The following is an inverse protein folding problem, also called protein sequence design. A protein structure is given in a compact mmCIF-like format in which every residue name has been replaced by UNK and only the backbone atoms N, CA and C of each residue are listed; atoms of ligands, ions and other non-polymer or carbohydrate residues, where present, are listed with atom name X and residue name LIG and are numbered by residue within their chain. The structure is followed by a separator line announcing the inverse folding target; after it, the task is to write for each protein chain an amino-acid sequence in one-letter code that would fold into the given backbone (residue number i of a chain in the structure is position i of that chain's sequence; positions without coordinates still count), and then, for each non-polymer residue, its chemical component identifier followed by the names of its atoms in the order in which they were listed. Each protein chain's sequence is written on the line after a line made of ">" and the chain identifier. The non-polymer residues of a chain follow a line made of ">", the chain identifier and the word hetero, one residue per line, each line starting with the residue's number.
data_IF_008960259126
#
_entry.id   IF_008960259126
#
_cell.length_a   1.000
_cell.length_b   1.000
_cell.length_c   1.000
_cell.angle_alpha   90.00
_cell.angle_beta   90.00
_cell.angle_gamma   90.00
#
_symmetry.space_group_name_H-M   'P 1'
#
loop_
_entity.id
_entity.type
_entity.pdbx_description
1 polymer ?
#
# COMPACT_ATOMS: atom_id res chain seq x y z
N UNK A 1 5.42 -14.36 -14.22
CA UNK A 1 5.47 -13.22 -13.60
C UNK A 1 6.47 -12.05 -14.12
N UNK A 2 7.84 -12.53 -14.23
CA UNK A 2 8.46 -11.56 -15.16
C UNK A 2 8.48 -11.93 -16.93
N UNK A 3 7.69 -12.38 -17.34
CA UNK A 3 8.34 -12.45 -19.08
C UNK A 3 7.87 -10.86 -19.81
N UNK A 4 7.07 -10.46 -19.30
CA UNK A 4 6.99 -8.99 -20.09
C UNK A 4 8.04 -7.67 -19.69
N UNK A 5 8.66 -8.07 -18.79
CA UNK A 5 10.03 -7.44 -18.02
C UNK A 5 11.18 -7.57 -19.06
N UNK A 6 11.66 -9.20 -19.28
CA UNK A 6 11.86 -9.96 -19.60
C UNK A 6 11.87 -9.28 -21.46
N UNK A 7 10.76 -9.26 -22.18
CA UNK A 7 11.14 -9.46 -23.16
C UNK A 7 10.57 -7.77 -23.57
N UNK A 8 10.56 -6.67 -22.79
CA UNK A 8 10.92 -5.33 -23.28
C UNK A 8 12.76 -5.00 -22.55
N UNK A 9 13.10 -5.86 -21.82
CA UNK A 9 14.29 -5.47 -21.32
C UNK A 9 15.84 -6.19 -22.79
N UNK A 10 14.76 -7.60 -23.08
CA UNK A 10 15.68 -7.54 -24.72
C UNK A 10 15.18 -7.44 -25.55
N UNK A 11 13.97 -6.21 -25.98
CA UNK A 11 13.70 -5.48 -26.59
C UNK A 11 14.58 -4.01 -27.03
N UNK A 12 14.86 -3.74 -25.68
CA UNK A 12 16.12 -2.44 -25.22
C UNK A 12 17.49 -2.79 -25.88
N UNK A 13 17.51 -4.39 -25.22
CA UNK A 13 18.96 -4.78 -25.53
C UNK A 13 19.40 -4.92 -27.08
N UNK A 14 18.05 -5.23 -27.39
CA UNK A 14 18.31 -5.36 -29.04
C UNK A 14 18.27 -4.28 -30.11
N UNK A 15 17.23 -3.09 -29.44
CA UNK A 15 17.69 -1.29 -29.91
C UNK A 15 19.72 -0.97 -29.60
N UNK A 16 19.89 -1.46 -28.75
CA UNK A 16 20.97 -0.75 -28.02
C UNK A 16 22.22 -1.32 -29.03
N UNK A 17 22.15 -2.37 -29.32
CA UNK A 17 23.28 -3.87 -30.17
C UNK A 17 22.70 -3.01 -31.62
N UNK A 18 21.79 -3.05 -31.52
CA UNK A 18 21.33 -2.18 -32.91
C UNK A 18 21.72 -0.93 -33.01
N UNK A 19 21.76 0.13 -32.21
CA UNK A 19 22.45 1.32 -32.14
C UNK A 19 23.89 1.48 -32.05
N UNK A 20 24.40 0.35 -31.37
CA UNK A 20 25.86 0.64 -31.51
C UNK A 20 26.62 -0.07 -32.68
N UNK A 21 25.54 -1.17 -33.08
CA UNK A 21 26.32 -1.86 -34.48
C UNK A 21 26.12 -0.73 -35.97
N UNK A 22 24.97 0.46 -35.73
CA UNK A 22 24.57 0.69 -36.61
C UNK A 22 25.72 2.03 -36.09
N UNK A 23 26.50 2.28 -35.46
CA UNK A 23 27.22 3.50 -34.97
C UNK A 23 28.33 3.22 -35.46
N UNK A 24 29.19 1.86 -35.01
CA UNK A 24 29.89 1.06 -35.16
C UNK A 24 29.88 0.98 -37.38
N UNK A 25 29.42 0.09 -37.95
CA UNK A 25 28.96 -0.26 -39.39
C UNK A 25 28.70 0.94 -39.89
N UNK A 26 27.93 1.89 -39.72
CA UNK A 26 27.77 3.30 -40.45
C UNK A 26 29.04 4.12 -40.25
N UNK A 27 30.05 3.89 -39.76
CA UNK A 27 30.83 4.83 -39.49
C UNK A 27 30.80 6.10 -38.67
N UNK A 28 29.60 6.50 -37.72
CA UNK A 28 28.99 6.87 -37.37
C UNK A 28 29.84 8.38 -36.90
N UNK A 29 30.78 8.29 -36.33
CA UNK A 29 31.89 8.62 -35.91
C UNK A 29 32.47 9.85 -37.26
N UNK A 30 33.36 8.73 -38.14
CA UNK A 30 33.27 9.12 -39.41
C UNK A 30 32.67 10.31 -40.07
N UNK A 31 31.51 10.24 -40.23
CA UNK A 31 30.54 10.75 -40.98
C UNK A 31 29.50 11.95 -40.52
N UNK A 32 29.56 12.44 -38.94
CA UNK A 32 29.13 13.31 -38.78
C UNK A 32 30.38 14.66 -39.07
N UNK A 33 31.39 14.12 -39.48
CA UNK A 33 32.80 15.03 -40.17
C UNK A 33 32.64 14.89 -41.72
N UNK A 34 31.37 14.10 -42.59
CA UNK A 34 31.46 14.25 -43.58
C UNK A 34 30.00 14.16 -44.58
N UNK A 35 28.99 14.76 -43.68
CA UNK A 35 27.88 15.49 -43.76
C UNK A 35 27.05 16.21 -44.47
N UNK A 36 28.26 16.61 -45.10
CA UNK A 36 27.82 17.62 -46.14
C UNK A 36 27.69 17.01 -47.51
N UNK A 37 28.07 15.75 -47.87
CA UNK A 37 28.23 15.59 -49.26
C UNK A 37 27.60 14.28 -49.54
N UNK A 38 25.94 14.51 -49.93
CA UNK A 38 24.77 13.81 -51.01
C UNK A 38 24.88 11.85 -50.48
N UNK A 39 23.09 11.69 -50.44
CA UNK A 39 22.36 10.89 -51.09
C UNK A 39 23.10 9.48 -51.40
N UNK A 40 22.98 8.25 -50.82
CA UNK A 40 22.09 7.26 -51.84
C UNK A 40 21.22 6.70 -50.87
N UNK A 41 19.72 6.00 -51.88
CA UNK A 41 18.78 6.22 -51.36
C UNK A 41 18.17 4.54 -51.04
N UNK A 42 19.03 3.68 -51.22
CA UNK A 42 18.75 2.35 -50.62
C UNK A 42 18.45 1.79 -48.86
N UNK A 43 19.84 2.81 -48.41
CA UNK A 43 19.90 2.13 -46.70
C UNK A 43 18.91 3.11 -46.64
N UNK A 44 18.08 4.34 -46.80
CA UNK A 44 16.56 4.79 -46.02
C UNK A 44 16.02 4.01 -46.17
N UNK A 45 15.33 3.38 -46.75
CA UNK A 45 14.22 2.16 -46.94
C UNK A 45 14.06 0.86 -46.21
N UNK A 46 15.60 0.55 -45.70
CA UNK A 46 15.72 -0.62 -44.76
C UNK A 46 15.88 0.13 -43.26
N UNK A 47 16.10 1.28 -43.32
CA UNK A 47 16.05 2.31 -42.17
C UNK A 47 14.35 2.44 -42.00
N UNK A 48 14.12 3.25 -42.54
CA UNK A 48 12.29 3.05 -42.86
C UNK A 48 11.90 2.38 -42.53
N UNK A 49 12.03 0.84 -43.03
CA UNK A 49 11.71 -0.77 -42.44
C UNK A 49 11.63 -0.81 -41.09
N UNK A 50 12.59 -0.60 -40.97
CA UNK A 50 13.01 -1.20 -39.42
C UNK A 50 12.41 0.01 -38.51
N UNK A 51 12.04 1.21 -38.38
CA UNK A 51 12.25 2.33 -37.82
C UNK A 51 10.29 2.14 -37.95
N UNK A 52 10.05 1.81 -38.96
CA UNK A 52 8.43 1.39 -38.92
C UNK A 52 7.82 0.32 -38.43
N UNK A 53 8.93 -0.70 -37.92
CA UNK A 53 8.70 -2.01 -37.81
C UNK A 53 8.92 -1.75 -35.98
N UNK A 54 10.30 -0.66 -35.57
CA UNK A 54 10.13 -0.42 -33.88
C UNK A 54 9.19 0.97 -34.01
N UNK A 55 8.64 1.75 -34.93
CA UNK A 55 7.62 2.35 -34.36
C UNK A 55 6.59 1.68 -33.90
N UNK A 56 6.04 0.74 -34.74
CA UNK A 56 4.99 -0.27 -34.94
C UNK A 56 5.11 -0.72 -33.41
N UNK A 57 6.48 -1.38 -33.19
CA UNK A 57 6.16 -2.15 -31.99
C UNK A 57 5.59 -1.40 -30.41
N UNK A 58 6.66 0.11 -30.97
CA UNK A 58 6.33 1.39 -29.84
C UNK A 58 4.88 2.02 -29.80
N UNK A 59 4.34 1.67 -31.14
CA UNK A 59 3.31 2.10 -31.15
C UNK A 59 2.01 0.95 -30.48
N UNK A 60 2.78 -0.60 -30.74
CA UNK A 60 1.75 -1.40 -30.48
C UNK A 60 1.67 -1.21 -28.44
N UNK A 61 3.27 -1.16 -28.17
CA UNK A 61 3.52 -0.62 -27.01
C UNK A 61 2.44 0.46 -26.29
N UNK A 62 2.07 1.34 -27.38
CA UNK A 62 2.05 3.12 -26.99
C UNK A 62 0.82 3.15 -25.51
N UNK A 63 0.42 1.87 -24.72
CA UNK A 63 -0.02 1.21 -23.21
C UNK A 63 1.37 1.97 -22.65
N UNK A 64 2.28 2.50 -22.66
CA UNK A 64 3.34 2.26 -22.01
C UNK A 64 4.60 3.02 -22.07
N UNK A 65 4.58 4.39 -21.86
CA UNK A 65 5.05 5.24 -22.16
C UNK A 65 6.95 5.33 -21.46
N UNK A 66 8.00 6.00 -22.16
CA UNK A 66 9.14 5.72 -21.93
C UNK A 66 10.19 5.52 -20.83
N UNK A 67 10.35 4.95 -19.93
CA UNK A 67 10.83 4.56 -18.76
C UNK A 67 11.80 5.98 -18.54
N UNK A 68 12.25 6.91 -18.32
CA UNK A 68 13.33 7.25 -17.24
C UNK A 68 13.67 6.63 -15.90
N UNK A 69 14.38 5.62 -15.93
CA UNK A 69 14.80 5.13 -14.63
C UNK A 69 15.04 5.55 -13.61
N UNK A 70 15.25 6.52 -13.03
CA UNK A 70 14.91 7.67 -11.98
C UNK A 70 14.56 8.53 -12.63
N UNK A 71 14.33 9.64 -11.30
CA UNK A 71 13.62 10.99 -11.43
C UNK A 71 14.96 11.76 -12.90
N UNK A 72 14.31 11.99 -13.62
CA UNK A 72 15.43 12.84 -14.90
C UNK A 72 16.32 13.19 -13.49
N UNK A 73 17.79 13.22 -14.41
CA UNK A 73 18.71 13.56 -14.12
C UNK A 73 19.06 14.86 -13.34
N UNK A 74 17.65 15.69 -14.25
CA UNK A 74 17.72 17.05 -14.15
C UNK A 74 16.31 17.47 -12.53
N UNK A 75 15.95 16.65 -12.28
CA UNK A 75 15.34 16.45 -11.12
C UNK A 75 15.52 16.39 -9.88
N UNK A 76 15.74 17.29 -8.81
CA UNK A 76 16.33 17.06 -7.51
C UNK A 76 15.21 16.84 -6.38
N UNK A 77 14.99 16.24 -5.60
CA UNK A 77 13.84 16.07 -4.67
C UNK A 77 14.65 17.22 -3.20
N UNK A 78 13.65 17.68 -2.85
CA UNK A 78 14.23 18.85 -1.82
C UNK A 78 13.55 17.90 -0.30
N UNK A 79 13.01 17.08 -0.42
CA UNK A 79 13.19 16.31 0.52
C UNK A 79 13.91 16.27 1.62
N UNK A 80 13.59 16.22 2.93
CA UNK A 80 14.68 16.86 3.99
C UNK A 80 16.14 15.59 4.08
N UNK A 81 16.50 14.92 3.25
CA UNK A 81 17.44 13.17 3.27
C UNK A 81 17.93 13.60 1.58
N UNK A 82 17.08 14.33 0.97
CA UNK A 82 17.91 15.07 -0.59
C UNK A 82 18.24 13.51 -1.46
N UNK A 83 17.42 12.57 -0.99
CA UNK A 83 17.47 11.25 -1.75
C UNK A 83 16.29 11.01 -2.88
N UNK A 84 16.27 10.90 -4.10
CA UNK A 84 14.91 10.98 -5.14
C UNK A 84 14.31 9.24 -4.90
N UNK A 85 13.51 9.61 -5.02
CA UNK A 85 12.64 8.22 -4.85
C UNK A 85 12.99 7.35 -5.81
N UNK A 86 13.70 7.81 -6.87
CA UNK A 86 14.28 6.52 -7.80
C UNK A 86 15.08 5.54 -7.26
N UNK A 87 14.76 4.19 -7.98
CA UNK A 87 15.33 2.73 -8.08
C UNK A 87 16.74 3.36 -9.02
N UNK A 88 17.77 3.62 -8.23
CA UNK A 88 18.90 3.40 -9.13
C UNK A 88 19.16 2.39 -10.17
N UNK A 89 19.65 2.37 -11.26
CA UNK A 89 19.60 1.72 -12.48
C UNK A 89 20.61 0.16 -11.64
N UNK A 90 21.54 0.56 -11.37
CA UNK A 90 21.93 -0.74 -10.31
C UNK A 90 21.28 -1.32 -9.30
N UNK A 91 20.08 -0.47 -9.07
CA UNK A 91 19.11 -1.18 -7.96
C UNK A 91 18.29 -1.90 -8.64
N UNK A 92 17.56 -1.54 -10.20
CA UNK A 92 16.77 -2.27 -11.25
C UNK A 92 17.94 -3.53 -11.17
N UNK A 93 18.54 -3.63 -11.50
CA UNK A 93 19.57 -4.21 -12.09
C UNK A 93 19.59 -5.50 -10.94
N UNK A 94 20.16 -4.75 -9.59
CA UNK A 94 20.02 -5.80 -8.86
C UNK A 94 19.26 -6.34 -7.77
N UNK A 95 18.14 -5.90 -8.37
CA UNK A 95 16.44 -6.87 -8.15
C UNK A 95 15.97 -7.50 -9.08
N UNK A 96 16.25 -7.55 -10.03
CA UNK A 96 16.23 -7.97 -11.60
C UNK A 96 16.50 -9.80 -11.49
N UNK A 97 18.50 -9.50 -11.28
CA UNK A 97 19.03 -10.14 -10.86
C UNK A 97 19.23 -10.96 -9.55
N UNK A 98 18.51 -10.52 -8.36
CA UNK A 98 18.35 -10.80 -6.84
C UNK A 98 17.29 -11.73 -6.89
N UNK A 99 16.36 -11.20 -7.71
CA UNK A 99 14.76 -11.44 -7.88
C UNK A 99 14.23 -12.65 -7.27
N UNK A 100 15.02 -13.69 -7.30
CA UNK A 100 15.00 -14.92 -6.79
C UNK A 100 14.77 -15.02 -5.29
N UNK A 101 15.56 -14.05 -4.46
CA UNK A 101 15.67 -14.02 -3.20
C UNK A 101 14.78 -13.53 -2.47
N UNK A 102 13.54 -12.87 -3.15
CA UNK A 102 12.25 -12.35 -2.31
C UNK A 102 11.41 -14.16 -2.41
N UNK A 103 10.86 -13.63 -1.01
CA UNK A 103 9.71 -14.49 -0.67
C UNK A 103 8.56 -14.31 -2.02
N UNK A 104 7.95 -14.95 -2.40
CA UNK A 104 6.54 -14.95 -2.61
C UNK A 104 5.58 -15.50 -1.77
N UNK A 105 4.49 -14.11 -1.46
CA UNK A 105 3.55 -14.31 -0.43
C UNK A 105 1.99 -14.11 -1.58
N UNK A 106 1.18 -15.40 -1.37
CA UNK A 106 0.48 -15.36 -1.19
C UNK A 106 -0.36 -14.24 -1.62
N UNK A 107 -0.57 -14.01 0.12
CA UNK A 107 -1.35 -13.05 0.56
C UNK A 107 -0.95 -11.96 1.41
N UNK A 108 -0.41 -11.49 1.19
CA UNK A 108 0.27 -10.09 1.85
C UNK A 108 -1.05 -9.29 2.39
N UNK A 109 -1.81 -9.31 2.25
CA UNK A 109 -2.87 -8.56 2.91
C UNK A 109 -3.02 -8.81 4.36
N UNK A 110 -3.06 -8.31 5.57
CA UNK A 110 -3.16 -8.38 6.76
C UNK A 110 -4.66 -8.77 7.04
N UNK A 111 -5.00 -9.70 7.71
CA UNK A 111 -6.46 -10.49 7.91
C UNK A 111 -7.21 -9.46 9.01
N UNK A 112 -8.04 -8.84 8.44
CA UNK A 112 -8.58 -7.73 9.61
C UNK A 112 -9.04 -7.96 10.96
N UNK A 113 -9.37 -9.77 11.04
CA UNK A 113 -9.44 -10.13 12.36
C UNK A 113 -8.55 -10.28 13.25
N UNK A 114 -7.48 -10.06 12.81
CA UNK A 114 -6.16 -10.18 13.94
C UNK A 114 -6.02 -8.94 14.64
N UNK A 115 -6.88 -8.55 15.27
CA UNK A 115 -6.89 -7.14 16.84
C UNK A 115 -6.34 -8.34 17.97
N UNK A 116 -5.20 -7.34 18.23
CA UNK A 116 -4.89 -8.32 19.51
C UNK A 116 -6.36 -7.78 20.76
N UNK A 117 -6.55 -8.99 21.52
CA UNK A 117 -7.71 -8.97 22.56
C UNK A 117 -7.65 -7.56 23.43
N UNK A 118 -8.73 -7.37 23.97
CA UNK A 118 -8.59 -6.34 25.10
C UNK A 118 -7.48 -6.28 26.36
N UNK A 119 -7.31 -5.26 26.46
CA UNK A 119 -6.04 -5.53 27.98
C UNK A 119 -6.93 -5.30 29.04
N UNK A 120 -6.71 -6.81 30.11
CA UNK A 120 -7.50 -7.02 31.16
C UNK A 120 -6.50 -6.94 32.15
N UNK A 121 -6.20 -5.40 32.48
CA UNK A 121 -5.12 -5.05 33.47
C UNK A 121 -5.06 -3.53 34.03
N UNK A 122 -5.51 -3.34 34.99
CA UNK A 122 -5.85 -1.76 35.43
C UNK A 122 -4.02 -0.76 35.87
N UNK A 123 -3.23 -1.95 35.88
CA UNK A 123 -1.79 -0.94 35.92
C UNK A 123 -0.61 -1.26 34.83
N UNK A 124 0.53 -0.39 34.87
CA UNK A 124 1.10 -0.40 33.71
C UNK A 124 2.02 -1.56 33.64
N UNK A 125 3.18 -1.77 32.41
CA UNK A 125 3.59 -2.56 32.84
C UNK A 125 4.89 -2.58 31.88
N UNK A 126 5.66 -3.42 31.83
CA UNK A 126 6.59 -3.62 30.57
C UNK A 126 6.40 -4.46 29.68
N UNK A 127 5.85 -4.10 28.51
CA UNK A 127 5.98 -4.86 27.04
C UNK A 127 7.08 -5.02 25.92
N UNK A 128 6.76 -6.07 25.76
CA UNK A 128 8.10 -6.27 24.56
C UNK A 128 7.20 -6.55 23.76
N UNK A 129 7.73 -5.87 22.75
CA UNK A 129 6.97 -5.73 21.02
C UNK A 129 8.34 -6.60 20.09
N UNK A 130 8.33 -6.72 19.09
CA UNK A 130 9.09 -7.54 18.36
C UNK A 130 8.68 -7.57 16.82
N UNK A 131 9.16 -6.29 15.80
CA UNK A 131 8.48 -7.08 14.71
C UNK A 131 10.14 -7.05 13.10
N UNK A 132 10.10 -8.01 12.07
CA UNK A 132 10.32 -8.42 10.97
C UNK A 132 10.41 -7.29 9.97
N UNK A 133 11.26 -6.77 9.58
CA UNK A 133 11.22 -5.95 8.05
C UNK A 133 11.90 -7.39 7.17
N UNK A 134 10.77 -7.06 6.46
CA UNK A 134 11.11 -8.14 5.22
C UNK A 134 10.82 -7.94 3.64
N UNK A 135 11.48 -7.84 2.56
CA UNK A 135 11.24 -7.65 1.20
C UNK A 135 10.64 -8.86 0.74
N UNK A 136 9.18 -8.42 0.34
CA UNK A 136 8.14 -10.30 -0.58
C UNK A 136 7.60 -9.43 -1.82
N UNK A 137 7.59 -10.52 -2.47
CA UNK A 137 6.84 -9.99 -4.19
C UNK A 137 5.09 -11.15 -3.25
N UNK A 138 4.39 -10.36 -3.20
CA UNK A 138 3.02 -10.46 -3.43
C UNK A 138 2.09 -10.36 -4.34
N UNK A 139 0.67 -10.96 -4.44
CA UNK A 139 -0.22 -10.54 -5.58
C UNK A 139 -1.02 -9.38 -5.19
N UNK A 140 -1.20 -8.02 -5.81
CA UNK A 140 -1.84 -6.89 -5.68
C UNK A 140 -3.49 -7.13 -5.83
N UNK A 141 -3.77 -8.07 -7.49
CA UNK A 141 -5.24 -8.36 -7.98
C UNK A 141 -4.57 -9.43 -9.04
N UNK A 142 -5.33 -10.27 -9.67
CA UNK A 142 -5.23 -11.82 -10.59
C UNK A 142 -4.35 -11.44 -11.21
N UNK A 143 -3.46 -12.28 -11.10
CA UNK A 143 -2.11 -12.06 -11.99
C UNK A 143 -1.02 -10.61 -12.01
N UNK A 144 -1.31 -9.99 -10.90
CA UNK A 144 -0.68 -8.06 -11.26
C UNK A 144 0.02 -8.57 -9.32
N UNK A 145 1.44 -8.74 -9.62
CA UNK A 145 2.32 -8.18 -8.13
C UNK A 145 2.70 -6.96 -8.44
N UNK A 146 3.35 -7.37 -6.94
CA UNK A 146 4.12 -5.84 -6.26
C UNK A 146 4.99 -6.68 -5.73
N UNK A 147 6.31 -5.63 -5.36
CA UNK A 147 7.43 -5.77 -4.33
C UNK A 147 6.80 -4.94 -3.09
N UNK A 148 6.49 -5.79 -2.29
CA UNK A 148 6.01 -5.47 -1.02
C UNK A 148 7.36 -4.95 0.14
N UNK A 149 7.19 -4.27 0.89
CA UNK A 149 8.40 -3.69 1.69
C UNK A 149 7.44 -4.00 2.67
N UNK A 150 7.50 -4.95 4.19
CA UNK A 150 6.84 -5.51 5.39
C UNK A 150 7.26 -5.33 6.26
N UNK A 151 5.80 -5.44 7.62
CA UNK A 151 6.59 -5.68 8.95
C UNK A 151 5.80 -7.38 8.64
N UNK A 152 6.65 -7.94 8.74
CA UNK A 152 6.08 -9.39 9.38
C UNK A 152 5.46 -10.21 8.18
N UNK A 153 6.31 -9.55 7.19
CA UNK A 153 5.49 -10.33 5.64
C UNK A 153 4.03 -9.63 5.08
N UNK A 154 3.96 -8.83 6.38
CA UNK A 154 2.61 -8.39 5.51
C UNK A 154 2.41 -7.02 5.17
N UNK A 155 1.02 -6.41 4.37
CA UNK A 155 1.24 -4.99 4.45
C UNK A 155 -0.73 -4.83 4.35
N UNK A 156 -1.29 -3.62 5.62
CA UNK A 156 -0.22 -3.20 6.59
C UNK A 156 0.61 -4.57 7.90
N UNK A 157 1.90 -3.90 8.40
CA UNK A 157 2.35 -4.49 9.43
C UNK A 157 0.49 -5.48 10.61
N UNK A 158 1.70 -5.76 11.57
CA UNK A 158 0.63 -6.63 12.60
C UNK A 158 0.01 -5.29 13.52
N UNK A 159 -1.47 -5.98 13.54
CA UNK A 159 -2.01 -4.43 14.53
C UNK A 159 -1.51 -4.71 16.45
N UNK A 160 -0.54 -3.67 16.85
CA UNK A 160 -0.23 -3.79 18.40
C UNK A 160 -0.90 -3.18 18.80
N UNK A 161 -0.88 -3.50 20.44
CA UNK A 161 -2.17 -2.69 21.26
C UNK A 161 -1.37 -2.67 22.82
N UNK A 162 -1.60 -1.98 22.87
CA UNK A 162 -0.47 -1.65 24.48
C UNK A 162 -1.43 -0.82 25.25
N UNK A 163 -0.97 -0.51 26.59
CA UNK A 163 -1.60 0.32 27.05
C UNK A 163 -0.97 1.63 27.72
N UNK A 164 -1.85 2.80 27.73
CA UNK A 164 -1.52 4.33 28.49
C UNK A 164 -0.38 3.78 29.74
N UNK A 165 0.67 4.07 29.70
CA UNK A 165 1.30 4.37 30.94
C UNK A 165 2.39 3.31 31.01
N UNK A 166 2.01 1.90 29.61
CA UNK A 166 3.22 1.28 29.47
C UNK A 166 4.87 1.62 29.14
N UNK A 167 5.41 0.76 29.55
CA UNK A 167 7.06 0.99 28.86
C UNK A 167 7.32 -0.14 28.33
N UNK A 168 7.15 0.38 26.56
CA UNK A 168 7.40 -0.52 25.55
C UNK A 168 8.99 -0.66 25.37
N UNK A 169 9.70 -1.92 25.70
CA UNK A 169 10.82 -2.29 25.05
C UNK A 169 10.48 -3.35 23.31
N UNK A 170 10.85 -2.26 22.56
CA UNK A 170 10.41 -2.81 21.31
C UNK A 170 11.96 -3.36 20.92
N UNK A 171 12.03 -4.35 19.74
CA UNK A 171 12.83 -4.76 18.63
C UNK A 171 12.66 -4.48 17.44
N UNK A 172 13.24 -4.36 16.47
CA UNK A 172 13.17 -4.01 15.02
C UNK A 172 14.15 -5.35 14.57
N UNK A 173 14.00 -6.25 14.12
CA UNK A 173 15.13 -6.76 12.81
C UNK A 173 14.79 -5.89 11.32
N UNK A 174 15.89 -6.36 10.65
CA UNK A 174 15.68 -6.86 9.16
C UNK A 174 15.82 -8.13 8.56
N UNK A 175 15.25 -8.94 7.77
CA UNK A 175 15.77 -10.31 7.09
C UNK A 175 16.68 -10.21 6.72
N UNK A 176 17.27 -10.83 6.49
CA UNK A 176 19.04 -10.94 5.86
C UNK A 176 18.55 -11.06 4.20
N UNK A 177 17.30 -11.28 3.48
CA UNK A 177 16.98 -11.66 2.97
C UNK A 177 16.55 -9.96 2.07
N UNK A 178 16.28 -9.08 2.68
CA UNK A 178 15.78 -7.83 2.12
C UNK A 178 17.50 -7.12 1.77
N UNK A 179 16.62 -6.10 0.78
CA UNK A 179 17.78 -5.15 -0.01
C UNK A 179 17.92 -3.58 0.63
N UNK A 180 16.90 -3.40 1.01
CA UNK A 180 16.96 -1.71 1.73
C UNK A 180 17.35 -1.90 3.16
N UNK A 181 17.78 -1.09 3.98
CA UNK A 181 17.66 -0.74 5.36
C UNK A 181 16.59 -0.33 5.64
N UNK A 182 15.90 -0.87 6.90
CA UNK A 182 14.29 -0.35 7.16
C UNK A 182 14.83 0.17 8.88
N UNK A 183 14.10 1.10 9.23
CA UNK A 183 13.66 1.70 10.84
C UNK A 183 12.07 1.88 10.65
N UNK A 184 11.90 1.99 11.59
CA UNK A 184 10.56 2.19 12.34
C UNK A 184 10.38 3.58 13.42
N UNK A 185 9.16 4.10 12.75
CA UNK A 185 8.70 5.47 13.15
C UNK A 185 7.16 5.47 13.79
N UNK A 186 6.65 4.94 15.11
CA UNK A 186 5.62 4.48 15.67
C UNK A 186 5.49 6.49 16.16
N UNK A 187 4.17 7.00 16.05
CA UNK A 187 3.38 7.81 15.95
C UNK A 187 2.81 8.39 17.69
N UNK A 188 2.35 6.78 18.30
CA UNK A 188 2.60 6.76 19.79
C UNK A 188 4.17 7.04 20.72
N UNK A 189 5.10 7.16 19.78
CA UNK A 189 6.60 7.33 20.88
C UNK A 189 7.01 9.26 20.89
N UNK A 190 6.99 9.51 22.11
CA UNK A 190 7.37 10.57 22.01
C UNK A 190 8.89 10.85 22.48
N UNK A 191 9.59 10.97 21.24
CA UNK A 191 11.05 10.68 20.74
C UNK A 191 11.52 10.87 19.80
N UNK A 192 12.69 11.12 19.39
CA UNK A 192 13.38 11.61 18.22
C UNK A 192 12.69 10.75 16.87
N UNK A 193 12.09 11.09 16.10
CA UNK A 193 11.87 10.37 14.57
C UNK A 193 11.28 9.04 15.00
N UNK A 194 10.31 9.39 16.30
CA UNK A 194 9.84 8.03 16.85
C UNK A 194 10.17 6.78 17.19
N UNK A 195 11.32 6.69 17.55
CA UNK A 195 11.94 5.34 17.40
C UNK A 195 12.98 5.11 15.90
N UNK A 196 13.04 5.86 14.55
CA UNK A 196 13.23 5.88 13.86
C UNK A 196 14.69 6.15 13.54
N UNK A 197 15.22 6.94 14.40
CA UNK A 197 16.89 7.60 14.49
C UNK A 197 17.82 6.89 15.67
N UNK A 198 17.18 5.60 16.06
CA UNK A 198 17.55 4.45 16.81
C UNK A 198 17.90 2.87 16.18
N UNK A 199 16.48 3.02 15.25
CA UNK A 199 16.18 1.59 14.76
C UNK A 199 16.55 1.30 13.34
N UNK A 200 17.70 1.93 12.46
CA UNK A 200 18.42 2.22 11.65
C UNK A 200 19.02 0.56 11.10
N UNK A 201 18.15 -0.38 10.48
CA UNK A 201 18.92 -1.92 11.20
C UNK A 201 19.11 -2.34 9.37
N UNK A 202 20.06 -2.59 8.98
CA UNK A 202 20.67 -2.93 7.86
C UNK A 202 20.26 -4.26 7.44
N UNK A 203 20.25 -5.02 6.17
CA UNK A 203 19.67 -6.65 6.50
C UNK A 203 20.88 -7.43 7.35
N UNK A 204 19.75 -8.37 7.99
CA UNK A 204 20.71 -9.29 8.90
C UNK A 204 20.49 -8.38 10.60
N UNK A 205 20.70 -7.30 10.90
CA UNK A 205 20.84 -6.56 11.90
C UNK A 205 19.23 -6.80 12.67
N UNK A 206 19.61 -6.46 13.30
CA UNK A 206 18.76 -5.81 15.19
C UNK A 206 18.94 -4.59 15.72
N UNK A 207 17.80 -3.65 15.75
CA UNK A 207 18.21 -2.82 17.08
C UNK A 207 16.79 -2.81 17.96
N UNK A 208 17.36 -2.35 19.19
CA UNK A 208 16.00 -2.10 20.40
C UNK A 208 15.93 -0.87 20.85
N UNK A 209 14.86 -0.23 20.99
CA UNK A 209 14.52 0.83 22.03
C UNK A 209 13.37 0.98 23.16
N UNK A 210 13.53 1.53 23.91
CA UNK A 210 12.26 1.79 24.85
C UNK A 210 11.65 3.25 24.86
N UNK A 211 10.22 3.29 24.88
CA UNK A 211 9.44 4.34 25.48
C UNK A 211 8.31 3.92 26.24
N UNK A 212 7.88 5.70 26.99
CA UNK A 212 6.82 5.11 27.94
C UNK A 212 5.67 5.83 27.31
N UNK A 213 4.52 4.98 26.63
CA UNK A 213 3.44 5.40 26.02
C UNK A 213 2.35 6.10 26.82
N UNK A 214 2.67 7.71 26.49
CA UNK A 214 2.09 8.68 27.52
C UNK A 214 -0.06 8.96 27.40
N UNK A 215 0.12 8.94 26.03
CA UNK A 215 -1.07 9.08 25.26
C UNK A 215 -2.27 8.10 24.46
N UNK A 216 -2.97 8.07 24.57
CA UNK A 216 -4.13 6.51 24.51
C UNK A 216 -4.67 7.64 23.32
N UNK A 217 -4.74 6.50 22.06
CA UNK A 217 -5.08 6.72 20.67
C UNK A 217 -4.47 5.38 19.89
N UNK A 218 -5.09 6.05 18.77
CA UNK A 218 -5.13 5.06 17.70
C UNK A 218 -3.60 5.48 17.12
N UNK A 219 -2.32 4.92 16.56
CA UNK A 219 -1.69 5.54 15.79
C UNK A 219 -1.05 4.66 14.99
N UNK A 220 -0.47 5.19 13.45
CA UNK A 220 0.54 4.89 12.64
C UNK A 220 1.90 4.47 13.21
N UNK A 221 2.60 3.63 12.67
CA UNK A 221 3.42 2.87 12.52
C UNK A 221 3.77 3.08 11.27
N UNK A 222 5.42 3.53 10.56
CA UNK A 222 5.47 3.11 9.31
C UNK A 222 6.87 3.02 9.54
N UNK A 223 7.48 2.46 8.06
CA UNK A 223 9.44 3.18 8.19
C UNK A 223 9.48 4.62 7.13
N UNK A 224 10.88 4.62 8.58
CA UNK A 224 10.80 6.24 8.18
C UNK A 224 12.32 6.16 7.74
N UNK A 225 12.96 4.72 7.34
CA UNK A 225 14.51 4.82 6.25
C UNK A 225 14.44 6.47 4.66
N UNK A 226 15.58 6.73 5.12
CA UNK A 226 15.22 7.72 3.82
C UNK A 226 14.79 7.03 2.57
N UNK A 227 14.20 8.27 1.71
CA UNK A 227 13.14 8.04 1.19
C UNK A 227 11.70 7.43 1.72
N UNK A 228 11.38 8.11 2.89
CA UNK A 228 10.28 7.74 3.56
C UNK A 228 9.23 7.35 2.77
N UNK A 229 8.76 7.78 1.38
CA UNK A 229 7.36 8.13 0.67
C UNK A 229 7.49 6.93 0.09
N UNK A 230 8.95 6.35 -0.36
CA UNK A 230 9.12 5.06 -0.98
C UNK A 230 8.56 3.80 -0.26
N UNK A 231 9.07 4.04 1.23
CA UNK A 231 9.33 2.49 1.84
C UNK A 231 7.55 2.52 2.46
N UNK A 232 6.70 3.51 2.26
CA UNK A 232 5.51 3.88 3.15
C UNK A 232 4.48 3.39 1.48
N UNK A 233 5.27 3.46 0.84
CA UNK A 233 3.89 3.04 -0.56
C UNK A 233 4.59 1.57 -1.21
N UNK A 234 5.53 1.46 -0.41
CA UNK A 234 5.73 -0.44 -0.45
C UNK A 234 4.98 -1.04 0.09
N UNK A 235 4.27 -0.75 1.29
CA UNK A 235 3.58 -1.61 2.51
C UNK A 235 4.16 -1.27 3.82
N UNK A 236 4.79 -0.57 3.85
CA UNK A 236 5.47 -0.73 5.23
C UNK A 236 4.65 0.27 6.31
N UNK A 237 3.47 0.19 6.68
CA UNK A 237 2.94 0.76 7.56
C UNK A 237 1.86 -0.13 8.84
N UNK A 238 1.35 -0.16 9.47
CA UNK A 238 0.50 -0.40 10.35
C UNK A 238 0.13 0.36 11.69
N UNK A 239 -1.05 0.25 12.55
CA UNK A 239 -1.43 0.50 13.26
C UNK A 239 -1.10 -0.06 15.11
N UNK A 240 -0.74 1.16 15.90
CA UNK A 240 -0.58 0.76 17.60
C UNK A 240 -1.73 1.17 17.91
N UNK A 241 -2.43 0.38 18.83
CA UNK A 241 -3.46 1.04 20.01
C UNK A 241 -3.15 0.82 21.22
N UNK A 242 -2.81 2.45 21.92
CA UNK A 242 -2.51 2.88 22.62
C UNK A 242 -3.66 2.55 23.60
N UNK A 243 -4.49 1.96 24.58
CA UNK A 243 -5.80 1.83 25.17
C UNK A 243 -5.61 2.89 26.46
N UNK A 244 -7.05 3.52 26.32
CA UNK A 244 -7.10 4.66 27.47
C UNK A 244 -6.82 3.61 29.01
N UNK A 245 -6.47 4.12 29.87
CA UNK A 245 -6.25 3.52 31.62
C UNK A 245 -7.61 2.95 31.96
N UNK A 246 -8.68 3.14 31.53
CA UNK A 246 -9.73 2.81 31.64
C UNK A 246 -10.43 1.75 30.61
N UNK A 247 -9.86 1.41 29.56
CA UNK A 247 -9.94 0.65 28.71
C UNK A 247 -10.97 1.16 27.59
N UNK A 248 -11.61 0.23 26.10
CA UNK A 248 -12.24 0.55 25.33
C UNK A 248 -13.76 0.65 25.89
N UNK A 249 -14.74 0.60 25.49
CA UNK A 249 -16.18 0.16 25.14
C UNK A 249 -16.31 -1.54 24.63
N UNK A 250 -17.06 -2.35 25.44
CA UNK A 250 -16.78 -3.80 24.69
C UNK A 250 -18.09 -3.40 23.28
N UNK A 251 -17.23 -4.23 22.67
CA UNK A 251 -17.95 -4.90 21.04
C UNK A 251 -17.89 -5.96 21.02
N UNK A 252 -19.11 -6.21 19.83
CA UNK A 252 -18.59 -7.73 20.01
C UNK A 252 -17.65 -8.37 18.82
N UNK A 253 -17.07 -7.65 17.54
CA UNK A 253 -16.59 -7.59 16.41
C UNK A 253 -15.56 -6.22 17.02
N UNK A 254 -14.04 -6.42 16.35
CA UNK A 254 -13.10 -5.67 16.21
C UNK A 254 -12.40 -6.15 14.67
N UNK A 255 -12.17 -5.06 14.24
CA UNK A 255 -12.05 -5.56 12.81
C UNK A 255 -10.26 -4.12 12.30
N UNK A 256 -9.46 -4.75 11.97
CA UNK A 256 -8.21 -3.91 11.64
C UNK A 256 -8.10 -3.35 10.34
N UNK A 257 -8.05 -2.00 9.49
CA UNK A 257 -8.23 -1.89 8.35
C UNK A 257 -7.05 -1.04 7.75
N UNK A 258 -6.17 -0.63 6.85
CA UNK A 258 -5.34 0.03 6.72
C UNK A 258 -5.48 0.47 5.06
N UNK A 259 -6.13 1.57 4.55
CA UNK A 259 -6.08 1.98 3.43
C UNK A 259 -4.73 2.22 2.92
N UNK A 260 -4.18 1.94 2.12
CA UNK A 260 -2.84 2.61 1.02
C UNK A 260 -2.59 2.32 -0.26
N UNK A 261 -1.36 3.00 -0.91
CA UNK A 261 -1.57 3.42 -2.24
C UNK A 261 -0.26 2.60 -2.76
N UNK A 262 -0.48 2.28 -3.88
CA UNK A 262 0.52 1.62 -5.50
C UNK A 262 0.54 2.51 -6.18
N UNK A 263 2.14 2.80 -6.85
CA UNK A 263 2.44 3.38 -7.71
C UNK A 263 3.25 2.28 -8.65
N UNK A 264 3.03 2.54 -9.77
CA UNK A 264 2.85 1.38 -10.91
C UNK A 264 2.94 1.96 -11.97
N UNK A 265 3.77 1.35 -13.20
CA UNK A 265 4.11 2.36 -14.71
C UNK A 265 3.40 1.24 -15.15
N UNK A 266 2.80 0.33 -14.95
CA UNK A 266 1.76 -0.79 -15.90
C UNK A 266 0.17 -0.18 -15.93
N UNK A 267 0.33 0.81 -14.98
CA UNK A 267 -1.85 1.28 -15.07
C UNK A 267 -2.53 0.22 -14.95
N UNK A 268 -3.56 0.51 -14.69
CA UNK A 268 -4.16 -0.54 -14.04
C UNK A 268 -4.57 -1.65 -14.73
N UNK A 269 -4.85 -2.86 -14.59
CA UNK A 269 -5.14 -4.14 -15.02
C UNK A 269 -3.77 -5.01 -15.65
N UNK A 270 -2.54 -4.05 -16.15
CA UNK A 270 -1.41 -4.49 -16.69
C UNK A 270 -0.87 -6.08 -15.60
N UNK A 271 -1.05 -6.62 -16.39
CA UNK A 271 -0.57 -8.58 -15.92
C UNK A 271 1.07 -8.29 -16.23
N UNK A 272 1.65 -9.35 -14.80
CA UNK A 272 2.80 -9.24 -14.09
C UNK A 272 3.52 -8.72 -13.15
N UNK A 273 4.70 -8.30 -13.22
CA UNK A 273 5.42 -8.10 -11.71
C UNK A 273 5.57 -6.64 -12.09
N UNK A 274 5.39 -5.01 -11.00
CA UNK A 274 4.86 -4.19 -11.38
C UNK A 274 6.39 -3.52 -11.29
N UNK A 275 6.58 -2.34 -11.78
CA UNK A 275 7.81 -1.48 -11.70
C UNK A 275 7.22 -0.46 -11.12
N UNK A 276 7.89 -0.13 -10.09
CA UNK A 276 7.59 1.52 -9.22
C UNK A 276 7.16 2.80 -10.15
N UNK A 277 6.72 3.62 -9.80
CA UNK A 277 6.34 4.77 -10.65
C UNK A 277 6.19 6.16 -9.66
N UNK A 278 7.76 6.35 -9.68
CA UNK A 278 8.31 7.97 -9.11
C UNK A 278 7.35 9.05 -9.16
N UNK A 279 6.91 9.23 -10.42
CA UNK A 279 6.45 10.30 -10.61
C UNK A 279 4.85 10.43 -10.46
N UNK A 280 4.24 9.07 -10.71
CA UNK A 280 2.99 9.22 -10.03
C UNK A 280 3.04 9.26 -8.75
N UNK A 281 4.20 8.24 -7.63
CA UNK A 281 4.25 8.95 -6.22
C UNK A 281 4.11 10.19 -5.93
N UNK A 282 4.92 11.22 -6.84
CA UNK A 282 5.10 12.78 -6.58
C UNK A 282 4.08 13.50 -6.96
N UNK A 283 3.46 12.94 -8.08
CA UNK A 283 2.02 13.55 -8.37
C UNK A 283 1.07 13.49 -7.58
N UNK A 284 0.82 12.10 -6.67
CA UNK A 284 0.21 12.12 -5.75
C UNK A 284 -1.33 10.79 -6.69
N UNK A 285 -0.84 10.59 -7.51
CA UNK A 285 -1.83 9.58 -8.62
C UNK A 285 -1.49 8.02 -8.81
N UNK A 286 -2.34 7.67 -7.46
CA UNK A 286 -1.80 6.11 -7.41
C UNK A 286 -2.62 5.13 -8.39
N UNK A 287 -2.05 4.14 -8.60
CA UNK A 287 -2.88 3.42 -9.95
C UNK A 287 -3.93 2.37 -8.96
N UNK A 288 -3.16 1.92 -8.06
CA UNK A 288 -4.26 1.10 -6.74
C UNK A 288 -4.55 1.68 -5.71
N UNK A 289 -5.38 1.66 -4.84
CA UNK A 289 -5.92 1.93 -3.91
C UNK A 289 -6.40 0.63 -3.23
N UNK A 290 -5.89 0.51 -1.95
CA UNK A 290 -6.44 -1.13 -1.33
C UNK A 290 -6.90 -0.89 -0.23
N UNK A 291 -7.48 -1.99 0.40
CA UNK A 291 -7.19 -2.16 1.81
C UNK A 291 -6.57 -3.33 2.32
N UNK A 292 -5.86 -3.29 3.27
CA UNK A 292 -4.68 -4.15 3.47
C UNK A 292 -4.12 -4.93 2.33
N UNK A 293 -3.23 -3.77 1.52
CA UNK A 293 -2.20 -3.99 0.30
C UNK A 293 -2.83 -4.40 -0.70
N UNK A 294 -4.25 -5.26 -1.07
CA UNK A 294 -4.40 -6.14 -1.99
C UNK A 294 -5.97 -5.75 -2.44
N UNK A 295 -6.08 -6.08 -3.36
CA UNK A 295 -8.10 -5.95 -3.60
C UNK A 295 -8.54 -7.38 -3.60
N UNK A 296 -9.86 -6.78 -2.33
CA UNK A 296 -10.64 -7.80 -1.90
C UNK A 296 -11.18 -8.65 -3.37
N UNK A 297 -10.74 -10.06 -3.16
CA UNK A 297 -12.00 -10.66 -3.79
C UNK A 297 -12.91 -11.97 -2.79
N UNK A 298 -12.65 -12.13 -1.86
CA UNK A 298 -13.74 -12.45 -1.24
C UNK A 298 -14.20 -11.83 0.39
N UNK A 299 -15.17 -11.80 1.02
CA UNK A 299 -15.23 -11.19 2.06
C UNK A 299 -14.41 -11.89 3.31
N UNK A 300 -13.33 -10.86 3.93
CA UNK A 300 -12.72 -11.09 5.06
C UNK A 300 -13.31 -10.96 6.35
N UNK A 301 -14.07 -10.08 6.34
CA UNK A 301 -14.90 -10.12 7.56
C UNK A 301 -16.23 -10.06 7.74
N UNK A 302 -16.15 -11.01 8.81
CA UNK A 302 -17.69 -11.64 8.65
C UNK A 302 -18.43 -11.10 10.38
N UNK A 303 -19.78 -10.86 10.66
CA UNK A 303 -20.31 -10.39 11.92
C UNK A 303 -22.01 -10.91 11.80
N UNK A 304 -22.70 -10.70 13.08
CA UNK A 304 -24.08 -11.53 12.78
C UNK A 304 -25.00 -10.23 13.40
N UNK A 305 -26.46 -10.55 12.41
CA UNK A 305 -26.91 -9.09 13.10
C UNK A 305 -27.20 -9.06 14.74
N UNK A 306 -27.18 -8.07 14.78
CA UNK A 306 -27.34 -7.78 16.03
C UNK A 306 -25.70 -7.56 17.06
N UNK A 307 -24.98 -8.09 16.28
CA UNK A 307 -23.44 -7.71 17.10
C UNK A 307 -23.08 -6.13 16.79
N UNK A 308 -22.49 -5.13 17.50
CA UNK A 308 -21.88 -3.98 18.08
C UNK A 308 -20.09 -4.35 17.28
N UNK A 309 -19.74 -3.23 16.20
CA UNK A 309 -19.13 -3.93 15.55
C UNK A 309 -17.95 -2.37 15.79
N UNK A 310 -16.60 -2.74 16.00
CA UNK A 310 -15.87 -1.90 16.06
C UNK A 310 -14.64 -1.57 15.04
N UNK A 311 -14.58 -0.80 13.48
CA UNK A 311 -13.13 -0.83 12.78
C UNK A 311 -11.75 0.01 13.61
N UNK A 312 -10.60 -0.23 13.26
CA UNK A 312 -9.46 0.67 13.01
C UNK A 312 -9.23 0.92 12.28
N UNK A 313 -9.58 2.03 11.87
CA UNK A 313 -9.36 2.41 10.70
C UNK A 313 -7.89 3.42 10.18
N UNK A 314 -6.72 2.78 9.94
CA UNK A 314 -5.83 3.02 9.72
C UNK A 314 -5.72 4.22 7.80
N UNK A 315 -4.73 4.89 7.77
CA UNK A 315 -4.56 5.00 6.36
C UNK A 315 -2.64 5.69 6.10
N UNK A 316 -2.18 4.18 5.65
CA UNK A 316 -1.21 4.54 5.48
C UNK A 316 -0.25 5.64 4.17
N UNK A 317 -1.33 5.94 3.94
CA UNK A 317 -1.03 6.83 2.87
C UNK A 317 -0.31 6.53 1.66
N UNK A 318 0.92 7.24 1.10
CA UNK A 318 1.35 8.44 1.19
C UNK A 318 0.63 9.61 0.95
N UNK A 319 0.10 10.13 -0.45
CA UNK A 319 -1.09 11.39 -0.45
C UNK A 319 -2.24 11.21 -0.68
N UNK A 320 -3.30 10.84 -0.25
CA UNK A 320 -4.33 10.86 -0.62
C UNK A 320 -5.43 10.29 1.04
N UNK A 321 -5.95 11.34 1.08
CA UNK A 321 -6.91 11.61 2.45
C UNK A 321 -8.63 10.53 1.73
N UNK A 322 -8.49 9.32 2.61
CA UNK A 322 -10.11 8.77 2.31
C UNK A 322 -10.82 9.23 3.07
N UNK A 323 -12.20 9.39 2.23
CA UNK A 323 -13.59 9.33 3.03
C UNK A 323 -14.15 7.59 3.22
N UNK A 324 -13.51 7.73 4.39
CA UNK A 324 -14.30 6.15 4.80
C UNK A 324 -15.54 6.23 4.94
N UNK A 325 -16.15 4.65 4.14
CA UNK A 325 -17.51 4.97 4.62
C UNK A 325 -17.83 3.32 4.46
N UNK A 326 -19.01 2.57 5.55
CA UNK A 326 -19.63 1.55 4.69
C UNK A 326 -20.99 1.77 4.86
N UNK A 327 -21.37 1.27 2.68
CA UNK A 327 -22.33 1.23 2.40
C UNK A 327 -23.23 0.76 3.11
N UNK A 328 -24.53 1.08 3.54
CA UNK A 328 -25.83 0.50 4.03
C UNK A 328 -25.56 0.86 5.77
N UNK A 329 -24.40 1.39 5.98
CA UNK A 329 -24.69 1.45 7.84
C UNK A 329 -24.65 3.22 7.68
N UNK A 330 -24.65 3.42 8.96
CA UNK A 330 -24.05 4.62 9.37
C UNK A 330 -23.26 4.67 11.04
N UNK A 331 -22.76 5.46 11.15
CA UNK A 331 -21.56 5.55 12.71
C UNK A 331 -22.04 5.84 13.40
N UNK A 332 -22.66 4.96 14.37
CA UNK A 332 -22.49 5.25 16.04
C UNK A 332 -21.98 5.82 16.75
N UNK A 333 -21.08 5.42 16.64
CA UNK A 333 -19.71 6.40 16.56
C UNK A 333 -18.43 6.83 15.91
N UNK A 334 -17.75 7.96 16.13
CA UNK A 334 -16.69 8.21 15.44
C UNK A 334 -15.59 8.76 16.19
N UNK A 335 -14.77 8.34 16.65
CA UNK A 335 -13.64 8.92 16.99
C UNK A 335 -12.41 9.56 15.86
N UNK A 336 -12.68 10.85 15.56
CA UNK A 336 -12.08 11.30 14.79
C UNK A 336 -10.87 11.59 15.01
N UNK A 337 -10.15 11.42 13.86
CA UNK A 337 -8.43 11.11 13.74
C UNK A 337 -7.32 10.16 15.11
N UNK A 338 -8.79 9.36 15.47
CA UNK A 338 -8.71 8.65 16.82
C UNK A 338 -8.05 8.72 17.92
N UNK A 339 -8.24 10.41 18.14
CA UNK A 339 -7.99 11.20 19.03
C UNK A 339 -8.39 10.24 20.66
N UNK A 340 -8.20 9.89 21.67
CA UNK A 340 -9.01 9.12 22.74
C UNK A 340 -8.43 9.65 23.75
N UNK A 341 -9.67 10.30 24.99
CA UNK A 341 -8.92 10.32 26.55
C UNK A 341 -10.03 11.52 26.35
N UNK A 342 -10.65 11.76 27.90
CA UNK A 342 -11.88 12.47 28.51
C UNK A 342 -12.10 13.79 27.83
N UNK A 343 -11.78 14.38 27.24
CA UNK A 343 -12.03 15.78 26.30
C UNK A 343 -12.03 15.28 24.86
N UNK A 344 -11.31 14.57 24.53
CA UNK A 344 -11.29 13.70 23.14
C UNK A 344 -13.05 13.85 22.49
N UNK A 345 -13.03 14.21 21.34
CA UNK A 345 -14.75 14.25 20.64
C UNK A 345 -15.03 12.55 20.10
N UNK A 346 -15.93 12.66 20.83
CA UNK A 346 -16.75 11.41 20.10
C UNK A 346 -17.94 11.91 19.08
N UNK A 347 -18.01 11.72 17.72
CA UNK A 347 -19.13 12.01 16.72
C UNK A 347 -20.01 11.08 16.68
N UNK A 348 -21.13 11.11 16.54
CA UNK A 348 -22.00 10.64 16.55
C UNK A 348 -22.93 10.56 15.20
N UNK A 349 -23.66 9.66 14.69
CA UNK A 349 -24.61 9.15 13.19
C UNK A 349 -23.87 10.46 12.14
N UNK A 350 -22.66 9.53 12.04
CA UNK A 350 -21.78 10.36 11.18
C UNK A 350 -21.54 9.14 9.77
N UNK A 351 -21.97 9.67 8.51
CA UNK A 351 -22.00 8.75 7.34
C UNK A 351 -20.84 8.77 6.64
N UNK A 352 -19.70 9.43 6.96
CA UNK A 352 -18.55 9.04 6.40
C UNK A 352 -17.56 9.98 6.98
N UNK A 353 -16.37 9.56 7.56
CA UNK A 353 -15.43 10.00 8.54
C UNK A 353 -13.96 10.00 7.33
N UNK A 354 -13.01 11.17 7.79
CA UNK A 354 -11.85 11.86 7.33
C UNK A 354 -10.86 11.05 7.76
N UNK A 355 -10.20 9.87 7.30
CA UNK A 355 -9.06 9.18 7.27
C UNK A 355 -7.60 9.92 7.10
N UNK A 356 -6.28 11.10 7.42
CA UNK A 356 -5.75 11.44 7.17
C UNK A 356 -4.69 10.52 6.71
N UNK A 357 -3.55 10.79 5.37
CA UNK A 357 -2.34 9.81 5.37
C UNK A 357 -1.62 10.05 6.81
N UNK A 358 -0.48 8.85 7.05
CA UNK A 358 -0.32 9.06 8.69
C UNK A 358 -1.19 8.99 9.83
N UNK A 359 -2.68 8.97 9.10
CA UNK A 359 -3.17 9.11 10.63
C UNK A 359 -4.38 7.75 10.72
N UNK A 360 -5.02 7.89 11.46
CA UNK A 360 -6.26 6.76 11.33
C UNK A 360 -7.55 7.41 12.28
N UNK A 361 -8.53 6.92 11.90
CA UNK A 361 -9.96 7.03 13.01
C UNK A 361 -10.57 5.81 13.62
N UNK A 362 -11.48 5.46 14.58
CA UNK A 362 -12.12 4.61 14.79
C UNK A 362 -13.43 4.66 14.55
N UNK A 363 -13.80 3.83 13.87
CA UNK A 363 -15.97 4.09 13.68
C UNK A 363 -16.32 2.39 14.78
N UNK A 364 -17.78 2.62 15.34
CA UNK A 364 -18.48 2.03 15.60
C UNK A 364 -19.86 1.89 15.27
N UNK A 365 -20.35 0.87 15.24
CA UNK A 365 -21.55 0.68 14.38
C UNK A 365 -22.47 -0.51 15.08
N UNK A 366 -23.91 -0.86 14.84
CA UNK A 366 -24.73 -1.93 15.10
C UNK A 366 -24.93 -2.42 14.01
N UNK A 367 -24.77 -3.85 13.49
CA UNK A 367 -25.65 -4.53 12.13
C UNK A 367 -26.79 -4.94 12.48
N UNK A 368 -27.62 -3.90 11.98
CA UNK A 368 -29.35 -4.86 12.36
C UNK A 368 -29.60 -5.54 11.29
N UNK A 369 -29.14 -5.71 9.68
CA UNK A 369 -29.70 -6.44 8.68
C UNK A 369 -28.67 -6.98 8.01
N UNK A 370 -29.30 -8.58 7.88
CA UNK A 370 -28.15 -9.64 7.20
C UNK A 370 -28.21 -8.85 5.82
N UNK A 371 -26.97 -9.21 5.44
CA UNK A 371 -26.15 -8.96 4.10
C UNK A 371 -24.70 -8.70 3.88
N UNK A 372 -24.33 -7.63 2.62
CA UNK A 372 -22.82 -7.91 2.45
C UNK A 372 -22.79 -5.85 2.82
N UNK A 373 -22.01 -5.73 3.49
CA UNK A 373 -22.03 -4.18 3.76
C UNK A 373 -20.78 -3.70 2.76
N UNK A 374 -20.54 -3.01 2.03
CA UNK A 374 -19.18 -2.84 1.16
C UNK A 374 -18.39 -1.32 2.09
N UNK A 375 -17.36 -1.86 2.01
CA UNK A 375 -16.55 -0.66 2.40
C UNK A 375 -15.68 0.10 1.76
N UNK A 376 -15.97 1.09 1.54
CA UNK A 376 -15.10 1.90 0.64
C UNK A 376 -14.24 3.78 0.88
N UNK A 377 -13.44 3.97 -0.13
CA UNK A 377 -12.75 4.99 -0.41
C UNK A 377 -14.20 5.58 -0.73
N UNK A 378 -15.12 6.69 0.09
CA UNK A 378 -15.99 7.54 -0.68
C UNK A 378 -15.73 8.73 -2.06
N UNK A 379 -14.26 8.72 -2.14
CA UNK A 379 -13.78 9.26 -3.16
C UNK A 379 -14.05 8.35 -4.43
N UNK A 380 -15.22 8.05 -4.36
CA UNK A 380 -15.75 6.59 -5.54
C UNK A 380 -14.68 6.00 -6.57
N UNK A 381 -14.40 6.87 -7.39
CA UNK A 381 -13.48 6.52 -8.37
C UNK A 381 -11.97 6.06 -8.56
N UNK A 382 -12.08 6.24 -6.77
CA UNK A 382 -10.77 4.79 -6.06
C UNK A 382 -11.37 3.40 -6.04
N UNK A 383 -12.72 3.17 -5.82
CA UNK A 383 -13.21 1.77 -6.26
C UNK A 383 -12.97 0.85 -7.62
N UNK A 384 -12.64 1.59 -8.24
CA UNK A 384 -12.18 1.06 -9.61
C UNK A 384 -10.26 1.17 -9.87
N UNK A 385 -9.94 1.64 -8.40
CA UNK A 385 -8.70 1.10 -8.20
C UNK A 385 -8.50 0.15 -7.12
N UNK A 386 -9.33 -0.28 -6.46
CA UNK A 386 -9.39 -1.49 -5.46
C UNK A 386 -9.82 -0.83 -4.18
N UNK A 387 -9.75 0.33 -4.05
CA UNK A 387 -10.42 0.91 -2.30
C UNK A 387 -12.06 0.40 -1.82
N UNK A 388 -12.14 -0.49 -2.12
CA UNK A 388 -13.15 -1.73 -1.15
C UNK A 388 -13.09 -2.71 -0.56
N UNK A 389 -13.46 -3.02 0.74
CA UNK A 389 -13.57 -4.29 1.24
C UNK A 389 -14.97 -4.74 1.65
N UNK A 390 -15.46 -6.22 1.76
CA UNK A 390 -16.59 -6.25 2.24
C UNK A 390 -16.65 -7.29 3.79
N UNK A 391 -17.43 -6.50 4.23
CA UNK A 391 -18.04 -6.98 5.69
C UNK A 391 -19.57 -7.83 5.48
N UNK A 392 -19.45 -9.15 5.84
CA UNK A 392 -20.76 -10.12 5.10
C UNK A 392 -21.06 -10.21 7.05
N UNK A 393 -22.83 -9.86 6.92
CA UNK A 393 -23.03 -9.96 8.30
C UNK A 393 -24.46 -10.91 7.83
N UNK A 394 -24.69 -12.13 8.81
CA UNK A 394 -25.25 -12.87 8.70
C UNK A 394 -26.46 -13.38 9.74
N UNK A 395 -27.63 -13.72 9.67
CA UNK A 395 -28.82 -13.69 10.61
C UNK A 395 -30.17 -14.09 9.77
N UNK A 396 -30.96 -13.50 10.58
CA UNK A 396 -32.74 -13.35 10.12
C UNK A 396 -32.78 -11.75 9.28
N UNK A 397 -33.99 -12.19 8.49
CA UNK A 397 -34.27 -10.67 7.83
C UNK A 397 -35.03 -9.86 8.70
N UNK A 398 -34.60 -8.99 8.98
CA UNK A 398 -35.07 -7.22 10.00
C UNK A 398 -36.35 -6.85 8.93
N UNK A 399 -37.34 -6.97 8.82
CA UNK A 399 -38.72 -6.58 7.51
C UNK A 399 -39.01 -5.49 7.78
N UNK A 400 -39.02 -5.02 9.66
CA UNK A 400 -38.61 -3.95 10.44
C UNK A 400 -38.29 -2.76 9.89
N UNK A 401 -37.23 -2.87 9.51
CA UNK A 401 -35.93 -1.90 9.42
C UNK A 401 -36.01 -2.08 8.07
N UNK A 402 -35.56 -2.89 6.94
CA UNK A 402 -35.37 -3.14 5.54
C UNK A 402 -35.80 -4.17 4.77
N UNK A 403 -36.86 -3.89 4.24
CA UNK A 403 -37.48 -4.49 2.66
C UNK A 403 -37.74 -3.86 1.51
N UNK A 404 -37.53 -4.84 0.27
CA UNK A 404 -38.12 -4.60 -1.07
C UNK A 404 -39.72 -3.78 -0.96
N UNK A 405 -39.63 -3.12 -1.01
CA UNK A 405 -41.41 -2.60 -1.76
C UNK A 405 -41.92 -3.29 -3.16
N UNK A 406 -40.96 -3.49 -4.04
CA UNK A 406 -41.44 -3.68 -5.27
C UNK A 406 -42.12 -5.26 -5.76
N UNK A 407 -43.19 -4.85 -6.41
CA UNK A 407 -43.48 -6.77 -6.25
C UNK A 407 -43.42 -7.38 -7.66
N UNK A 408 -41.74 -6.60 -8.16
CA UNK A 408 -41.70 -7.98 -9.45
C UNK A 408 -41.49 -9.25 -8.80
N UNK A 409 -41.94 -10.23 -9.48
CA UNK A 409 -41.76 -11.58 -9.18
C UNK A 409 -40.30 -12.55 -10.40
N UNK A 410 -39.16 -11.68 -9.95
CA UNK A 410 -37.88 -12.15 -10.06
C UNK A 410 -37.79 -12.80 -8.47
N UNK A 411 -38.01 -14.36 -8.31
CA UNK A 411 -37.16 -15.23 -8.03
C UNK A 411 -35.74 -15.68 -8.04
N UNK A 412 -35.50 -14.43 -7.94
CA UNK A 412 -33.77 -14.95 -7.87
C UNK A 412 -32.77 -13.68 -6.77
N UNK A 413 -33.30 -13.07 -5.72
CA UNK A 413 -32.52 -12.61 -4.80
C UNK A 413 -31.50 -13.35 -4.73
N UNK A 414 -30.51 -13.53 -5.95
CA UNK A 414 -29.20 -13.84 -5.07
C UNK A 414 -28.86 -12.32 -4.60
N UNK A 415 -28.30 -12.47 -3.20
CA UNK A 415 -27.39 -11.56 -2.81
C UNK A 415 -26.01 -11.04 -3.79
N UNK A 416 -25.98 -10.63 -4.65
CA UNK A 416 -25.00 -10.77 -5.73
C UNK A 416 -24.93 -8.98 -5.31
N UNK A 417 -24.73 -8.41 -4.36
CA UNK A 417 -23.87 -7.44 -4.19
C UNK A 417 -21.96 -7.77 -4.50
N UNK A 418 -21.69 -7.25 -5.70
CA UNK A 418 -20.20 -7.25 -5.97
C UNK A 418 -19.19 -7.83 -5.08
#
# INVERSE_FOLDING_TARGET
>A
MYKYLIIEGLGWLFIIIVIVIVALKSGLVNKLLKFFKRKKVFKTIAVLGVLVLGVGMVLYGRTSYPVHFAMPATMHSVASDHNPPSLPLLSLWRFLTESRKFEFVKDVGADPNKVPSPINRTEPKTVELALTTKEVIAEVADGIYNNYWTFDGQAPGPMLRIREGDTVNFTLTNDNSSLHNHNIDFHATTGPGGGASVTNVKPGESRSFSWKSLAPGLYIYHCATSNVSVHNSHGQYGLILVEPKEGLSKVDKEFYLVQGELYTQGGIGKKGLQAFDPQALLDGIPTYVTFNGKIETVPRMKAKVGDSVRIYVGNGGVNLVSSFHVIGEIFDKVYPEAAMGPESAILQNVQTTTVLPGGASIVEFKVDVPGKYTIVDHALARMNKGAWAVLEVEGDDQLDIYKSTSTNTDTSHSHSSY
#
